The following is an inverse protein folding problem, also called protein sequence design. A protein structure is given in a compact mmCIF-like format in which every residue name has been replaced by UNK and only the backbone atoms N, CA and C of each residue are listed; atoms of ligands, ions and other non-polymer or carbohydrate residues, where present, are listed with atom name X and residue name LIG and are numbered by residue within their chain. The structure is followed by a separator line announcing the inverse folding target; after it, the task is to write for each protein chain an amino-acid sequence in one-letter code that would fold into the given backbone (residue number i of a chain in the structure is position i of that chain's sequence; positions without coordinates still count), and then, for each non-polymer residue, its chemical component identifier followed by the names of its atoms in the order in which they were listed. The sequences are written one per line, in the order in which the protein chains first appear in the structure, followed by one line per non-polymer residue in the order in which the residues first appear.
data_IF_627896621489
#
_entry.id   IF_627896621489
#
_cell.length_a   1.000
_cell.length_b   1.000
_cell.length_c   1.000
_cell.angle_alpha   90.00
_cell.angle_beta   90.00
_cell.angle_gamma   90.00
#
_symmetry.space_group_name_H-M   'P 1'
#
loop_
_entity.id
_entity.type
_entity.pdbx_description
1 polymer ?
#
# COMPACT_ATOMS: atom_id res chain seq x y z
N UNK A 1 -15.94 -5.43 -12.69
CA UNK A 1 -17.22 -5.90 -11.46
C UNK A 1 -16.03 -6.50 -9.93
N UNK A 2 -14.52 -6.60 -9.99
CA UNK A 2 -13.97 -6.90 -9.28
C UNK A 2 -13.61 -5.57 -8.09
N UNK A 3 -13.27 -4.42 -9.14
CA UNK A 3 -12.56 -3.11 -8.03
C UNK A 3 -13.70 -2.96 -7.38
N UNK A 4 -13.60 -2.79 -6.01
CA UNK A 4 -14.84 -2.03 -4.86
C UNK A 4 -14.39 -1.00 -4.05
N UNK A 5 -15.66 0.36 -4.42
CA UNK A 5 -15.67 1.35 -3.53
C UNK A 5 -16.31 1.45 -2.71
N UNK A 6 -16.36 2.29 -1.33
CA UNK A 6 -16.52 2.44 -0.24
C UNK A 6 -17.27 3.74 -0.15
N UNK A 7 -18.07 4.16 0.88
CA UNK A 7 -18.41 5.35 1.41
C UNK A 7 -18.53 6.31 0.55
N UNK A 8 -18.42 7.80 1.10
CA UNK A 8 -18.66 8.94 0.12
C UNK A 8 -18.73 8.69 -1.49
N UNK A 9 -17.22 8.50 -1.70
CA UNK A 9 -16.60 7.47 -2.92
C UNK A 9 -17.52 6.66 -3.95
N UNK A 10 -18.36 5.58 -3.09
CA UNK A 10 -19.08 4.93 -3.78
C UNK A 10 -20.42 5.29 -3.98
N UNK A 11 -20.91 6.39 -2.98
CA UNK A 11 -22.40 7.23 -3.05
C UNK A 11 -21.95 8.10 -4.49
N UNK A 12 -21.15 8.73 -4.54
CA UNK A 12 -20.48 9.64 -5.72
C UNK A 12 -20.70 8.53 -7.46
N UNK A 13 -19.89 7.54 -7.09
CA UNK A 13 -19.72 6.90 -8.36
C UNK A 13 -21.05 6.31 -8.58
N UNK A 14 -21.93 5.69 -7.50
CA UNK A 14 -23.26 5.23 -7.78
C UNK A 14 -24.42 6.47 -8.53
N UNK A 15 -24.70 7.59 -8.24
CA UNK A 15 -24.88 8.58 -7.86
C UNK A 15 -24.48 9.13 -9.93
N UNK A 16 -23.93 8.86 -10.44
CA UNK A 16 -23.22 9.30 -11.61
C UNK A 16 -22.71 8.12 -12.91
N UNK A 17 -23.86 7.02 -12.20
CA UNK A 17 -23.77 5.63 -12.76
C UNK A 17 -22.63 4.98 -13.43
N UNK A 18 -21.30 5.01 -12.94
CA UNK A 18 -20.14 4.61 -12.90
C UNK A 18 -19.80 3.04 -11.76
N UNK A 19 -20.77 2.92 -10.75
CA UNK A 19 -21.12 1.81 -10.40
C UNK A 19 -22.58 1.58 -9.76
N UNK A 20 -22.44 0.31 -9.27
CA UNK A 20 -23.60 -0.41 -8.49
C UNK A 20 -23.94 -0.56 -7.47
N UNK A 21 -24.63 -0.71 -6.94
CA UNK A 21 -24.29 -1.09 -5.10
C UNK A 21 -24.52 -2.66 -5.42
N UNK A 22 -23.84 -3.26 -4.55
CA UNK A 22 -23.68 -4.95 -3.81
C UNK A 22 -23.84 -4.60 -2.62
N UNK A 23 -24.23 -6.12 -2.43
CA UNK A 23 -24.62 -6.81 -1.06
C UNK A 23 -23.60 -7.22 -0.22
N UNK A 24 -23.60 -7.56 0.78
CA UNK A 24 -22.31 -8.13 1.46
C UNK A 24 -21.95 -9.25 1.49
N UNK A 25 -23.26 -10.03 0.56
CA UNK A 25 -22.97 -11.68 0.27
C UNK A 25 -21.68 -11.90 -1.38
N UNK A 26 -22.71 -10.89 -2.34
CA UNK A 26 -21.93 -10.80 -3.16
C UNK A 26 -20.76 -10.01 -2.91
N UNK A 27 -20.06 -9.06 -2.30
CA UNK A 27 -18.92 -8.51 -2.11
C UNK A 27 -17.83 -9.21 -1.59
N UNK A 28 -18.25 -10.32 -0.37
CA UNK A 28 -17.60 -11.51 -0.05
C UNK A 28 -17.26 -12.92 -1.52
N UNK A 29 -18.03 -12.70 -2.30
CA UNK A 29 -18.51 -13.73 -3.33
C UNK A 29 -17.38 -13.19 -4.50
N UNK A 30 -17.42 -11.96 -4.56
CA UNK A 30 -16.46 -11.21 -5.53
C UNK A 30 -15.13 -11.08 -4.80
N UNK A 31 -14.70 -11.02 -3.89
CA UNK A 31 -13.59 -11.26 -2.86
C UNK A 31 -12.87 -12.38 -3.41
N UNK A 32 -13.16 -14.12 -2.83
CA UNK A 32 -13.37 -14.82 -3.50
C UNK A 32 -12.49 -15.21 -4.46
N UNK A 33 -13.98 -14.68 -5.73
CA UNK A 33 -13.13 -14.59 -6.97
C UNK A 33 -12.53 -14.21 -7.39
N UNK A 34 -11.90 -13.40 -6.95
CA UNK A 34 -10.73 -12.38 -6.74
C UNK A 34 -9.47 -13.41 -6.20
N UNK A 35 -9.19 -13.54 -5.37
CA UNK A 35 -8.42 -14.67 -4.46
C UNK A 35 -8.07 -15.56 -5.30
N UNK A 36 -9.16 -16.52 -5.79
CA UNK A 36 -8.82 -17.83 -6.71
C UNK A 36 -8.48 -17.50 -8.23
N UNK A 37 -8.31 -15.87 -8.84
CA UNK A 37 -8.11 -15.39 -10.04
C UNK A 37 -6.44 -15.17 -9.60
N UNK A 38 -5.88 -15.23 -8.64
CA UNK A 38 -4.93 -14.62 -8.13
C UNK A 38 -4.36 -13.30 -8.01
N UNK A 39 -5.64 -12.40 -7.96
CA UNK A 39 -5.32 -10.84 -8.26
C UNK A 39 -5.05 -10.31 -6.39
N UNK A 40 -4.35 -9.63 -6.86
CA UNK A 40 -3.41 -8.96 -5.61
C UNK A 40 -4.62 -8.06 -5.29
N UNK A 41 -4.56 -8.19 -3.85
CA UNK A 41 -5.58 -7.11 -3.37
C UNK A 41 -4.27 -6.11 -2.85
N UNK A 42 -5.01 -4.68 -3.01
CA UNK A 42 -4.44 -3.49 -2.63
C UNK A 42 -5.47 -2.21 -2.52
N UNK A 43 -5.13 -1.43 -1.63
CA UNK A 43 -6.22 -0.14 -1.94
C UNK A 43 -6.06 1.31 -0.78
N UNK A 44 -6.83 1.33 -0.66
CA UNK A 44 -6.87 2.79 0.54
C UNK A 44 -6.06 2.31 1.68
N UNK A 45 -4.69 2.61 1.84
CA UNK A 45 -4.10 2.30 2.92
C UNK A 45 -4.26 2.79 4.02
N UNK A 46 -5.88 2.62 4.74
CA UNK A 46 -6.13 3.27 5.80
C UNK A 46 -6.47 2.60 7.08
N UNK A 47 -7.11 2.51 8.05
CA UNK A 47 -7.77 1.75 8.91
C UNK A 47 -8.78 1.90 9.27
N UNK A 48 -9.75 2.61 9.05
CA UNK A 48 -11.25 3.02 9.07
C UNK A 48 -11.26 3.91 7.56
N UNK A 49 -12.52 3.29 7.56
CA UNK A 49 -13.56 4.36 6.59
C UNK A 49 -12.66 3.97 5.04
N UNK A 50 -11.95 2.61 4.49
CA UNK A 50 -11.20 2.28 3.28
C UNK A 50 -12.46 3.05 2.32
N UNK A 51 -11.75 3.87 1.40
CA UNK A 51 -12.80 3.97 0.06
C UNK A 51 -12.80 2.88 -0.63
N UNK A 52 -11.95 2.17 -1.43
CA UNK A 52 -11.73 1.34 -2.12
C UNK A 52 -10.56 0.39 -1.79
N UNK A 53 -11.05 -0.95 -2.36
CA UNK A 53 -10.11 -2.04 -3.03
C UNK A 53 -10.22 -2.57 -4.27
N UNK A 54 -8.84 -1.94 -4.74
CA UNK A 54 -8.28 -2.90 -6.11
C UNK A 54 -7.70 -4.05 -5.77
N UNK A 55 -8.28 -4.81 -6.73
CA UNK A 55 -7.92 -6.35 -6.96
C UNK A 55 -7.33 -6.79 -8.38
N UNK A 56 -6.18 -6.84 -8.49
CA UNK A 56 -5.25 -6.52 -10.00
C UNK A 56 -4.44 -7.28 -10.38
N UNK A 57 -4.16 -8.01 -11.55
CA UNK A 57 -3.20 -8.51 -12.13
C UNK A 57 -2.16 -7.86 -12.28
N UNK A 58 -1.20 -8.13 -12.96
CA UNK A 58 0.18 -7.15 -13.11
C UNK A 58 -0.23 -7.23 -14.59
N UNK A 59 -1.11 -7.00 -15.07
CA UNK A 59 -1.43 -7.35 -16.89
C UNK A 59 -1.76 -6.12 -17.30
N UNK A 60 -2.17 -5.39 -16.82
CA UNK A 60 -3.07 -3.69 -17.23
C UNK A 60 -3.47 -2.49 -16.35
N UNK A 61 -2.87 -2.88 -14.95
CA UNK A 61 -2.87 -2.10 -14.25
C UNK A 61 -1.67 -1.09 -13.90
N UNK A 62 -2.50 0.56 -13.42
CA UNK A 62 -1.73 1.61 -13.71
C UNK A 62 -0.64 1.64 -12.67
N UNK A 63 -1.10 1.15 -11.58
CA UNK A 63 -0.70 1.33 -9.98
C UNK A 63 0.43 0.02 -10.01
N UNK A 64 0.48 -1.02 -10.80
CA UNK A 64 1.28 -2.15 -10.68
C UNK A 64 2.66 -1.96 -11.71
N UNK A 65 2.26 -1.03 -13.16
CA UNK A 65 3.43 -0.97 -14.01
C UNK A 65 3.97 -0.07 -12.65
N UNK A 66 3.46 1.04 -12.45
CA UNK A 66 4.14 2.35 -11.24
C UNK A 66 4.72 1.60 -10.10
N UNK A 67 4.46 0.53 -10.04
CA UNK A 67 5.23 -0.10 -8.85
C UNK A 67 6.24 -1.06 -9.30
N UNK A 68 6.29 -1.35 -10.42
CA UNK A 68 7.50 -2.41 -11.26
C UNK A 68 8.28 -1.01 -11.29
N UNK A 69 7.76 -0.35 -12.02
CA UNK A 69 9.12 1.03 -12.94
C UNK A 69 9.86 1.88 -11.41
N UNK A 70 8.61 2.36 -10.51
CA UNK A 70 8.92 3.91 -9.48
C UNK A 70 9.13 3.11 -8.32
N UNK A 71 9.34 1.54 -7.96
CA UNK A 71 9.25 1.27 -6.29
C UNK A 71 9.69 2.33 -5.74
N UNK A 72 10.74 3.11 -5.97
CA UNK A 72 11.51 3.64 -4.98
C UNK A 72 10.29 4.86 -4.49
N UNK A 73 9.23 5.16 -4.95
CA UNK A 73 8.10 6.14 -4.82
C UNK A 73 7.19 5.79 -4.00
N UNK A 74 6.99 4.68 -3.45
CA UNK A 74 5.97 3.87 -3.32
C UNK A 74 4.22 3.65 -3.69
N UNK A 75 4.72 3.78 -4.73
CA UNK A 75 3.45 4.12 -5.49
C UNK A 75 2.04 2.98 -4.80
N UNK A 76 2.62 1.55 -4.73
CA UNK A 76 1.57 1.00 -4.12
C UNK A 76 1.93 1.36 -2.68
N UNK A 77 1.53 1.03 -1.53
CA UNK A 77 1.96 0.77 0.31
C UNK A 77 1.46 -0.49 0.08
N UNK A 78 3.00 -1.24 0.87
CA UNK A 78 3.54 -2.65 0.89
C UNK A 78 2.81 -3.38 2.24
N UNK A 79 2.41 -4.40 2.75
CA UNK A 79 2.50 -4.97 3.65
C UNK A 79 3.36 -5.26 4.52
N UNK A 80 3.34 -5.24 5.99
CA UNK A 80 4.04 -5.46 7.31
C UNK A 80 5.42 -7.19 6.54
N UNK A 81 4.74 -7.52 5.56
CA UNK A 81 5.57 -9.36 5.49
C UNK A 81 6.32 -8.89 4.32
N UNK A 82 7.42 -10.00 4.03
CA UNK A 82 8.02 -10.03 2.96
C UNK A 82 8.25 -11.48 2.73
N UNK A 83 8.30 -12.45 1.68
CA UNK A 83 8.32 -13.66 1.18
C UNK A 83 9.78 -13.88 1.61
N UNK A 84 10.31 -15.17 2.53
CA UNK A 84 11.08 -15.94 2.99
C UNK A 84 11.47 -17.09 2.30
N UNK A 85 12.48 -17.26 0.99
CA UNK A 85 12.83 -18.96 0.53
C UNK A 85 13.69 -19.63 1.07
N UNK A 86 13.45 -20.58 1.91
CA UNK A 86 14.67 -21.93 1.80
C UNK A 86 15.20 -22.58 0.57
N UNK A 87 16.20 -21.57 0.59
CA UNK A 87 16.75 -22.11 -0.77
C UNK A 87 17.58 -23.35 -0.70
N UNK A 88 17.55 -24.41 0.21
CA UNK A 88 17.94 -25.90 0.15
C UNK A 88 17.18 -26.68 -0.75
N UNK A 89 15.58 -26.19 0.16
CA UNK A 89 14.71 -27.02 -0.79
C UNK A 89 13.65 -26.60 -1.54
N UNK A 90 14.27 -25.36 -1.86
CA UNK A 90 13.89 -24.73 -3.33
C UNK A 90 14.38 -25.47 -4.37
N UNK A 91 13.33 -26.04 -5.42
CA UNK A 91 13.41 -26.55 -6.85
C UNK A 91 13.87 -25.69 -7.85
N UNK A 92 14.26 -24.28 -7.70
CA UNK A 92 14.07 -23.51 -9.33
C UNK A 92 12.87 -23.82 -10.25
N UNK A 93 11.69 -23.89 -9.94
CA UNK A 93 10.74 -24.55 -10.82
C UNK A 93 10.03 -23.09 -11.54
N UNK A 94 10.55 -21.81 -11.21
CA UNK A 94 9.94 -20.78 -11.29
C UNK A 94 8.54 -20.45 -11.19
N UNK A 95 7.78 -21.01 -11.05
CA UNK A 95 6.20 -20.41 -10.51
C UNK A 95 5.82 -19.61 -9.71
N UNK A 96 6.74 -19.29 -9.34
CA UNK A 96 6.58 -17.85 -7.96
C UNK A 96 7.14 -16.58 -8.98
N UNK A 97 7.91 -16.98 -9.51
CA UNK A 97 8.12 -15.63 -10.77
C UNK A 97 7.03 -15.41 -11.55
N UNK A 98 7.07 -16.53 -12.57
CA UNK A 98 5.69 -16.36 -13.68
C UNK A 98 3.84 -16.00 -12.60
N UNK A 99 4.07 -15.87 -11.58
CA UNK A 99 3.20 -15.38 -10.60
C UNK A 99 3.26 -14.08 -10.29
N UNK A 100 4.34 -13.67 -10.08
CA UNK A 100 4.40 -12.60 -9.57
C UNK A 100 4.68 -11.50 -10.35
N UNK A 101 3.15 -10.32 -10.07
CA UNK A 101 2.74 -9.07 -11.07
C UNK A 101 3.80 -8.23 -10.89
N UNK A 102 4.53 -7.50 -10.28
CA UNK A 102 5.26 -6.37 -9.74
C UNK A 102 6.86 -7.21 -10.23
N UNK A 103 6.93 -8.27 -10.44
CA UNK A 103 8.47 -8.68 -10.70
C UNK A 103 9.51 -8.97 -10.20
N UNK A 104 9.01 -8.95 -8.86
CA UNK A 104 9.80 -8.54 -7.64
C UNK A 104 10.79 -10.11 -7.32
N UNK A 105 10.16 -11.44 -8.12
CA UNK A 105 11.07 -12.93 -7.93
C UNK A 105 11.97 -12.81 -9.36
N UNK A 106 12.86 -13.71 -8.85
CA UNK A 106 13.60 -14.12 -10.19
C UNK A 106 14.02 -15.46 -10.24
N UNK A 107 14.98 -15.81 -10.73
CA UNK A 107 15.61 -17.05 -10.53
C UNK A 107 17.06 -16.99 -10.99
N UNK A 108 18.09 -17.55 -9.79
CA UNK A 108 19.35 -17.15 -9.72
C UNK A 108 20.19 -18.47 -9.76
N UNK A 109 21.39 -18.71 -10.73
CA UNK A 109 22.67 -20.15 -10.13
C UNK A 109 22.26 -20.30 -8.45
N UNK A 110 22.22 -21.32 -8.14
CA UNK A 110 22.15 -21.62 -6.84
C UNK A 110 23.98 -22.10 -6.37
N UNK A 111 24.64 -21.59 -7.36
CA UNK A 111 26.48 -21.19 -7.27
C UNK A 111 27.02 -22.71 -6.73
N UNK A 112 26.32 -23.84 -6.82
CA UNK A 112 26.66 -25.28 -6.13
C UNK A 112 27.55 -25.84 -7.45
N UNK A 113 28.78 -26.14 -6.88
CA UNK A 113 30.13 -26.59 -7.45
C UNK A 113 29.40 -28.20 -8.18
N UNK A 114 29.00 -29.29 -7.30
CA UNK A 114 28.23 -30.29 -8.08
C UNK A 114 26.61 -30.60 -8.64
N UNK A 115 26.20 -29.11 -8.68
CA UNK A 115 25.09 -29.35 -9.37
C UNK A 115 24.94 -27.51 -10.32
N UNK A 116 25.94 -27.34 -10.94
CA UNK A 116 25.65 -26.05 -12.35
C UNK A 116 24.66 -25.41 -12.66
N UNK A 117 24.09 -25.88 -13.01
CA UNK A 117 22.57 -25.91 -13.72
C UNK A 117 21.79 -25.88 -12.87
N UNK A 118 21.45 -25.95 -11.30
CA UNK A 118 21.16 -26.45 -10.33
C UNK A 118 20.21 -24.38 -10.09
N UNK A 119 18.95 -24.18 -10.12
CA UNK A 119 18.78 -23.00 -10.06
C UNK A 119 17.69 -22.39 -8.18
N UNK A 120 17.67 -21.80 -8.13
CA UNK A 120 17.02 -20.82 -7.12
C UNK A 120 16.33 -19.73 -6.63
N UNK A 121 15.05 -19.66 -6.53
CA UNK A 121 14.67 -18.00 -6.43
C UNK A 121 14.94 -17.05 -5.51
N UNK A 122 14.86 -16.27 -5.71
CA UNK A 122 15.37 -15.16 -5.42
C UNK A 122 14.56 -13.88 -4.99
N UNK A 123 14.66 -12.86 -4.19
CA UNK A 123 13.52 -12.05 -3.94
C UNK A 123 14.10 -10.28 -4.15
N UNK A 124 13.61 -9.20 -4.95
CA UNK A 124 13.94 -8.06 -5.20
C UNK A 124 13.02 -7.53 -3.57
N UNK A 125 13.26 -7.20 -2.49
CA UNK A 125 12.89 -6.11 -1.49
C UNK A 125 12.53 -5.47 -1.80
N UNK A 126 13.10 -4.21 -2.36
CA UNK A 126 12.58 -3.08 -3.08
C UNK A 126 11.27 -2.87 -3.93
N UNK A 127 10.90 -3.86 -4.81
CA UNK A 127 10.27 -3.92 -5.68
C UNK A 127 8.31 -4.79 -5.07
N UNK A 128 9.29 -5.62 -3.75
CA UNK A 128 7.88 -6.88 -3.40
C UNK A 128 7.21 -5.80 -2.58
N UNK A 129 5.69 -6.23 -2.83
CA UNK A 129 4.40 -5.54 -2.09
C UNK A 129 4.16 -6.31 -0.88
N UNK A 130 4.89 -7.77 -0.91
CA UNK A 130 4.71 -8.84 0.26
C UNK A 130 3.02 -9.42 -0.21
N UNK A 131 2.43 -9.44 -1.25
CA UNK A 131 1.45 -9.84 -1.20
C UNK A 131 0.38 -11.00 -1.01
N UNK A 132 2.13 -13.08 -0.94
CA UNK A 132 1.92 -13.81 -1.11
C UNK A 132 1.83 -14.45 -2.05
N UNK A 133 1.47 -14.05 -3.29
CA UNK A 133 0.96 -14.91 -4.07
C UNK A 133 2.24 -16.28 -4.78
N UNK A 134 3.27 -15.81 -4.15
CA UNK A 134 4.71 -16.44 -4.86
C UNK A 134 4.56 -17.95 -3.37
N UNK A 135 3.92 -17.70 -2.45
CA UNK A 135 3.82 -18.78 -1.10
C UNK A 135 2.30 -19.56 -1.90
N UNK A 136 1.76 -19.49 -2.15
CA UNK A 136 0.52 -19.83 -2.58
C UNK A 136 0.91 -20.74 -4.19
N UNK A 137 2.09 -20.16 -5.18
CA UNK A 137 1.87 -20.79 -6.07
C UNK A 137 3.42 -21.92 -5.74
N UNK A 138 4.13 -21.92 -4.31
CA UNK A 138 5.36 -22.83 -4.66
C UNK A 138 4.79 -23.85 -4.14
N UNK A 139 4.99 -25.53 -4.79
CA UNK A 139 4.18 -26.62 -5.17
C UNK A 139 5.18 -27.69 -3.53
N UNK A 140 6.34 -26.62 -3.13
CA UNK A 140 7.40 -27.36 -1.85
C UNK A 140 6.87 -26.81 -0.98
N UNK A 141 6.09 -25.77 -0.80
CA UNK A 141 6.21 -24.96 0.30
C UNK A 141 7.46 -24.34 0.54
N UNK A 142 7.85 -23.66 -0.16
CA UNK A 142 9.72 -23.52 0.37
C UNK A 142 9.71 -22.22 0.39
N UNK A 143 8.72 -21.41 0.23
CA UNK A 143 8.32 -19.88 0.78
C UNK A 143 7.30 -19.90 2.16
N UNK A 144 7.81 -18.79 2.83
CA UNK A 144 6.87 -18.21 3.97
C UNK A 144 7.03 -16.66 3.85
N UNK A 145 5.81 -16.41 4.44
CA UNK A 145 5.66 -14.65 4.55
C UNK A 145 6.24 -14.45 6.06
N UNK A 146 7.28 -13.71 6.65
CA UNK A 146 7.89 -13.77 7.57
C UNK A 146 7.91 -12.18 7.50
N UNK A 147 7.77 -11.57 9.03
CA UNK A 147 7.57 -9.57 9.16
C UNK A 147 8.73 -8.79 8.80
N UNK A 148 8.63 -7.99 8.18
CA UNK A 148 9.78 -6.73 7.79
C UNK A 148 9.99 -6.16 9.47
N UNK A 149 11.48 -5.92 9.21
CA UNK A 149 12.30 -5.42 10.29
C UNK A 149 11.84 -3.95 11.07
N UNK A 150 11.05 -3.28 9.29
CA UNK A 150 10.62 -2.20 9.80
C UNK A 150 8.70 -1.89 9.76
N UNK A 151 8.12 -1.69 10.51
CA UNK A 151 6.61 -1.76 10.21
C UNK A 151 6.14 -0.60 10.08
N UNK A 152 5.14 -0.89 8.77
CA UNK A 152 4.90 0.06 8.21
C UNK A 152 3.44 0.48 9.17
N UNK A 153 3.35 1.73 9.68
CA UNK A 153 1.95 1.61 10.30
C UNK A 153 1.04 2.84 9.61
N UNK A 154 -0.05 2.22 9.28
CA UNK A 154 -1.15 1.95 8.49
C UNK A 154 -1.66 3.64 8.75
N UNK A 155 -1.90 5.10 8.40
CA UNK A 155 -2.61 6.16 8.99
C UNK A 155 -4.05 5.65 9.39
N UNK A 156 -4.33 6.59 10.36
CA UNK A 156 -5.62 6.01 10.93
C UNK A 156 -7.61 6.32 10.30
N UNK A 157 -7.20 7.32 9.12
CA UNK A 157 -8.21 7.44 7.87
C UNK A 157 -7.45 8.22 6.96
N UNK A 158 -8.12 8.73 5.88
CA UNK A 158 -8.04 9.42 4.50
C UNK A 158 -7.43 10.78 5.04
N UNK A 159 -7.78 11.53 5.98
CA UNK A 159 -7.49 12.87 6.43
C UNK A 159 -5.99 12.58 7.07
N UNK A 160 -6.00 11.75 8.03
CA UNK A 160 -4.49 11.70 8.92
C UNK A 160 -3.39 11.42 7.55
N UNK A 161 -4.01 10.09 6.72
CA UNK A 161 -3.00 10.15 5.73
C UNK A 161 -2.44 11.19 4.61
N UNK A 162 -2.99 12.18 4.12
CA UNK A 162 -3.39 12.75 3.28
C UNK A 162 -2.40 14.18 4.45
N UNK A 163 -2.40 14.47 5.18
CA UNK A 163 -1.86 15.45 6.38
C UNK A 163 -0.33 14.84 6.22
N UNK A 164 -0.18 13.56 6.49
CA UNK A 164 1.12 12.88 7.00
C UNK A 164 1.86 13.28 5.63
N UNK A 165 1.04 12.92 4.50
CA UNK A 165 2.04 13.09 3.23
C UNK A 165 2.28 14.42 2.89
N UNK A 166 1.44 15.04 3.15
CA UNK A 166 1.61 17.16 2.18
C UNK A 166 2.80 17.54 3.65
N UNK A 167 2.98 16.67 5.02
CA UNK A 167 3.93 16.78 6.04
C UNK A 167 4.83 16.74 5.10
N UNK A 168 5.20 15.70 4.79
CA UNK A 168 6.31 14.50 4.17
C UNK A 168 6.92 14.80 3.20
N UNK A 169 6.25 15.26 1.97
CA UNK A 169 6.60 16.12 0.75
C UNK A 169 6.62 17.91 0.87
N UNK A 170 6.73 18.56 2.10
CA UNK A 170 6.92 19.89 2.56
C UNK A 170 5.75 20.58 1.71
N UNK A 171 4.52 19.97 1.48
CA UNK A 171 3.10 20.50 1.35
C UNK A 171 2.22 20.67 1.83
N UNK A 172 2.22 20.86 2.84
CA UNK A 172 1.19 21.32 4.15
C UNK A 172 0.46 22.08 4.09
N UNK A 173 1.31 24.06 3.05
CA UNK A 173 0.87 24.70 2.30
C UNK A 173 0.21 24.92 1.56
N UNK A 174 0.24 24.16 0.57
CA UNK A 174 -0.40 24.05 -0.64
C UNK A 174 -1.72 23.35 -0.21
N UNK A 175 -1.77 22.15 0.43
CA UNK A 175 -2.85 21.68 1.42
C UNK A 175 -3.88 22.05 1.45
N UNK A 176 -3.47 23.21 2.73
CA UNK A 176 -4.43 24.26 3.40
C UNK A 176 -4.80 25.28 2.43
N UNK A 177 -4.14 26.04 2.03
CA UNK A 177 -4.56 27.06 0.92
C UNK A 177 -4.89 26.93 -0.24
N UNK A 178 -4.12 25.97 -1.25
CA UNK A 178 -4.67 25.66 -2.63
C UNK A 178 -5.73 24.71 -2.64
N UNK A 179 -5.92 24.05 -2.10
CA UNK A 179 -7.13 23.07 -1.83
C UNK A 179 -8.37 23.28 -0.67
N UNK A 180 -8.48 24.77 -0.49
CA UNK A 180 -9.41 25.62 -0.18
C UNK A 180 -9.72 24.94 1.15
N UNK A 181 -8.82 24.16 1.73
CA UNK A 181 -9.11 23.58 3.70
C UNK A 181 -9.13 24.82 4.47
N UNK A 182 -8.72 25.89 4.46
CA UNK A 182 -8.65 26.62 4.98
C UNK A 182 -10.61 27.73 5.17
N UNK A 183 -11.25 26.99 4.08
CA UNK A 183 -12.66 27.65 3.83
C UNK A 183 -13.47 27.15 4.56
N UNK A 184 -12.86 25.97 4.95
CA UNK A 184 -14.20 25.17 5.68
C UNK A 184 -13.67 24.99 7.00
N UNK A 185 -14.64 25.71 8.34
CA UNK A 185 -14.20 25.36 9.61
C UNK A 185 -13.73 23.57 9.78
N UNK A 186 -14.87 22.80 9.68
CA UNK A 186 -14.75 21.50 10.12
C UNK A 186 -13.42 20.65 9.40
N UNK A 187 -13.15 21.06 7.83
CA UNK A 187 -11.95 20.45 7.32
C UNK A 187 -10.45 20.78 8.02
N UNK A 188 -10.25 22.34 8.35
CA UNK A 188 -9.30 23.11 9.31
C UNK A 188 -9.08 22.26 10.54
N UNK A 189 -10.33 21.89 10.91
CA UNK A 189 -10.69 21.22 12.60
C UNK A 189 -9.87 19.69 12.61
N UNK A 190 -10.50 19.34 11.05
CA UNK A 190 -9.89 17.85 11.05
C UNK A 190 -8.27 18.06 11.22
N UNK A 191 -7.83 18.89 10.08
CA UNK A 191 -6.41 18.63 9.44
C UNK A 191 -5.73 18.86 10.80
N UNK A 192 -5.78 19.96 11.68
CA UNK A 192 -5.06 20.55 12.69
C UNK A 192 -5.21 19.62 13.99
N UNK A 193 -6.58 18.47 13.98
CA UNK A 193 -6.78 17.53 14.96
C UNK A 193 -5.78 16.24 14.48
N UNK A 194 -5.58 16.16 13.42
CA UNK A 194 -4.46 15.23 13.13
C UNK A 194 -3.11 15.72 13.54
N UNK A 195 -2.67 16.93 13.19
CA UNK A 195 -1.59 17.36 13.49
C UNK A 195 -0.72 17.23 15.00
N UNK A 196 -2.10 17.89 15.61
CA UNK A 196 -1.94 17.87 17.31
C UNK A 196 -1.89 16.27 18.26
N UNK A 197 -2.16 15.21 16.99
CA UNK A 197 -2.03 13.99 17.55
C UNK A 197 -0.64 12.79 16.76
N UNK A 198 0.01 13.67 16.12
CA UNK A 198 1.02 13.41 15.40
C UNK A 198 2.37 13.21 16.28
N UNK A 199 3.34 12.14 16.11
CA UNK A 199 4.79 12.18 16.97
C UNK A 199 5.22 13.57 16.68
N UNK A 200 6.06 13.94 17.94
CA UNK A 200 6.64 15.45 18.13
C UNK A 200 7.59 15.74 16.40
N UNK A 201 8.67 14.44 16.45
CA UNK A 201 8.93 14.99 14.73
C UNK A 201 8.25 15.46 13.94
N UNK A 202 6.78 15.15 13.83
CA UNK A 202 6.23 15.78 12.45
C UNK A 202 5.26 16.58 12.73
N UNK A 203 5.07 17.05 13.95
CA UNK A 203 4.45 17.93 14.52
C UNK A 203 5.35 19.34 14.20
N UNK A 204 6.85 19.60 14.48
CA UNK A 204 7.74 20.26 14.31
C UNK A 204 8.32 20.54 12.50
N UNK A 205 7.94 19.23 12.07
CA UNK A 205 8.06 19.45 10.29
C UNK A 205 6.78 20.56 10.26
N UNK A 206 5.81 19.86 10.40
CA UNK A 206 4.74 21.19 10.52
C UNK A 206 4.22 22.52 11.00
N UNK A 207 5.49 22.95 12.16
CA UNK A 207 5.28 23.96 12.57
C UNK A 207 6.21 24.72 11.08
N UNK A 208 7.42 24.14 11.08
CA UNK A 208 8.46 24.94 9.88
C UNK A 208 7.59 25.02 8.62
N UNK A 209 6.94 24.48 8.44
CA UNK A 209 6.21 24.35 6.90
C UNK A 209 5.18 25.83 7.27
N UNK A 210 4.65 25.50 8.01
CA UNK A 210 3.38 26.86 8.18
C UNK A 210 3.71 28.31 8.54
N UNK A 211 4.91 28.07 9.27
CA UNK A 211 5.98 29.20 9.65
C UNK A 211 4.90 30.20 10.90
N UNK A 212 4.15 29.53 11.74
CA UNK A 212 3.12 29.99 12.86
C UNK A 212 3.50 29.56 13.83
N UNK A 213 3.86 31.20 14.11
CA UNK A 213 4.23 31.56 15.66
C UNK A 213 2.94 31.04 16.86
N UNK A 214 1.61 31.17 16.15
CA UNK A 214 0.79 30.38 16.96
C UNK A 214 0.83 28.94 17.43
N UNK A 215 1.15 28.05 16.47
CA UNK A 215 1.10 26.69 15.98
C UNK A 215 2.00 26.30 17.11
N UNK A 216 3.12 27.20 16.38
CA UNK A 216 4.65 26.77 17.71
C UNK A 216 4.06 27.10 18.97
N UNK A 217 3.77 28.22 19.17
CA UNK A 217 3.07 28.06 20.67
C UNK A 217 2.25 27.07 21.47
N UNK A 218 0.95 26.80 20.55
CA UNK A 218 0.32 25.35 20.94
C UNK A 218 1.16 24.29 21.33
N UNK A 219 1.94 23.60 20.15
CA UNK A 219 2.83 22.45 20.60
C UNK A 219 3.87 22.80 21.26
N UNK A 220 3.88 23.59 21.87
CA UNK A 220 5.33 24.05 22.94
C UNK A 220 4.22 23.51 24.41
N UNK A 221 3.36 23.54 24.41
CA UNK A 221 1.91 24.05 25.61
C UNK A 221 1.82 22.28 25.79
N UNK A 222 1.72 21.28 24.70
CA UNK A 222 1.05 19.83 24.59
C UNK A 222 2.43 19.05 25.86
#
# INVERSE_FOLDING_TARGET
DICMTFNSSAESLIKHGFARLVDKKEGMDLLQLAYESNLVQFGENVRERVNFICNCCGCCCEAMIAQRRFSALNPIHTTNFLPEIDVNNCTGCGKCVNICPVEAMSLISANDPKKPNRKIATLNTDICLGCGLCVRACPTNTIELVQRDKRVITPLNSVHRVVLMAIERGKLQNLIFDNQVLFSHRALAALFGVIFKLPPAKQLLASKQLRSRYLEKILNRM
#
